data_IF_232201835060
#
_entry.id   IF_232201835060
#
_cell.length_a   1.000
_cell.length_b   1.000
_cell.length_c   1.000
_cell.angle_alpha   90.00
_cell.angle_beta   90.00
_cell.angle_gamma   90.00
#
_symmetry.space_group_name_H-M   'P 1'
#
loop_
_entity.id
_entity.type
_entity.pdbx_description
1 polymer ?
#
# COMPACT_ATOMS: atom_id res chain seq x y z
N UNK A 1 13.83 -5.43 -35.72
CA UNK A 1 13.62 -5.65 -34.57
C UNK A 1 13.90 -4.95 -33.18
N UNK A 2 15.28 -4.86 -33.34
CA UNK A 2 15.73 -3.83 -31.50
C UNK A 2 14.77 -2.61 -31.22
N UNK A 3 14.24 -2.09 -32.09
CA UNK A 3 13.61 -0.66 -32.32
C UNK A 3 12.09 -0.88 -31.78
N UNK A 4 11.36 -2.53 -32.29
CA UNK A 4 10.12 -2.85 -31.73
C UNK A 4 9.88 -3.06 -30.24
N UNK A 5 11.38 -4.15 -30.05
CA UNK A 5 11.49 -4.76 -28.41
C UNK A 5 11.82 -3.78 -27.72
N UNK A 6 12.31 -2.27 -27.87
CA UNK A 6 12.66 -1.17 -27.13
C UNK A 6 11.96 -0.43 -27.09
N UNK A 7 11.25 -0.20 -27.64
CA UNK A 7 9.51 0.46 -27.61
C UNK A 7 8.56 -0.03 -26.66
N UNK A 8 8.52 -1.58 -26.61
CA UNK A 8 7.31 -2.14 -26.06
C UNK A 8 8.21 -2.33 -24.89
N UNK A 9 9.63 -2.58 -24.69
CA UNK A 9 9.80 -2.38 -23.01
C UNK A 9 9.47 -1.07 -22.25
N UNK A 10 10.03 -0.32 -23.01
CA UNK A 10 9.95 1.66 -22.44
C UNK A 10 7.97 1.32 -21.99
N UNK A 11 7.25 1.31 -23.03
CA UNK A 11 5.65 1.42 -23.06
C UNK A 11 5.63 0.56 -21.49
N UNK A 12 6.05 -0.60 -21.39
CA UNK A 12 4.92 -1.43 -20.44
C UNK A 12 6.38 -1.06 -18.88
N UNK A 13 7.34 -0.27 -19.11
CA UNK A 13 8.27 0.67 -17.65
C UNK A 13 6.87 1.69 -17.48
N UNK A 14 6.49 2.74 -17.81
CA UNK A 14 5.57 3.83 -17.97
C UNK A 14 4.29 2.85 -18.09
N UNK A 15 4.13 2.11 -18.26
CA UNK A 15 2.46 1.45 -17.74
C UNK A 15 3.06 1.31 -16.15
N UNK A 16 3.96 0.48 -15.88
CA UNK A 16 4.20 0.33 -14.41
C UNK A 16 4.55 1.21 -13.15
N UNK A 17 4.96 2.55 -13.91
CA UNK A 17 5.40 3.79 -13.15
C UNK A 17 3.49 4.52 -13.11
N UNK A 18 3.16 4.34 -14.06
CA UNK A 18 1.46 5.17 -14.18
C UNK A 18 0.95 4.07 -13.54
N UNK A 19 0.53 2.87 -12.73
CA UNK A 19 0.04 2.03 -12.22
C UNK A 19 0.45 2.18 -10.40
N UNK A 20 1.69 2.51 -10.43
CA UNK A 20 1.85 3.25 -8.87
C UNK A 20 0.62 3.85 -8.39
N UNK A 21 0.08 3.19 -7.52
CA UNK A 21 -1.27 3.35 -6.95
C UNK A 21 -0.97 4.91 -5.63
N UNK A 22 -0.59 6.50 -5.95
CA UNK A 22 -0.38 7.26 -5.24
C UNK A 22 -1.58 7.66 -4.43
N UNK A 23 -0.92 8.20 -3.42
CA UNK A 23 -2.08 8.53 -2.36
C UNK A 23 -2.48 9.76 -2.19
N UNK A 24 -2.03 10.84 -2.75
CA UNK A 24 -2.25 12.14 -2.28
C UNK A 24 -3.56 12.61 -3.18
N UNK A 25 -4.17 11.59 -4.04
CA UNK A 25 -5.69 12.13 -4.49
C UNK A 25 -6.50 11.56 -3.20
N UNK A 26 -6.37 10.66 -2.76
CA UNK A 26 -7.06 10.38 -1.42
C UNK A 26 -6.72 10.88 -0.19
N UNK A 27 -5.54 11.61 0.06
CA UNK A 27 -5.20 12.24 1.40
C UNK A 27 -5.56 13.55 1.25
N UNK A 28 -6.11 14.21 -0.13
CA UNK A 28 -6.53 15.35 0.01
C UNK A 28 -8.25 15.01 -0.35
N UNK A 29 -8.65 14.06 -0.68
CA UNK A 29 -9.93 13.54 -0.44
C UNK A 29 -10.76 13.56 1.13
N UNK A 30 -10.33 12.79 1.94
CA UNK A 30 -10.12 12.53 3.03
C UNK A 30 -10.36 13.99 4.08
N UNK A 31 -8.94 14.87 3.89
CA UNK A 31 -8.46 15.87 4.21
C UNK A 31 -9.90 16.87 4.32
N UNK A 32 -10.39 17.15 2.99
CA UNK A 32 -12.04 17.55 2.86
C UNK A 32 -13.21 17.29 3.01
N UNK A 33 -13.25 15.88 2.95
CA UNK A 33 -14.95 15.01 2.81
C UNK A 33 -14.88 15.30 4.71
N UNK A 34 -13.83 14.54 5.50
CA UNK A 34 -13.52 14.11 6.89
C UNK A 34 -13.27 15.36 7.73
N UNK A 35 -14.27 16.33 8.12
CA UNK A 35 -14.58 17.42 8.80
C UNK A 35 -14.40 17.12 10.21
N UNK A 36 -13.35 17.83 11.27
CA UNK A 36 -13.60 17.31 12.37
C UNK A 36 -11.73 17.91 13.06
N UNK A 37 -11.43 19.31 13.95
CA UNK A 37 -10.35 18.88 14.58
C UNK A 37 -9.96 17.90 16.58
N UNK A 38 -11.01 17.59 16.43
CA UNK A 38 -11.04 16.34 17.64
C UNK A 38 -9.72 15.15 17.11
N UNK A 39 -9.44 14.79 18.33
CA UNK A 39 -8.44 13.11 18.34
C UNK A 39 -8.89 11.89 17.80
N UNK A 40 -10.28 12.11 17.86
CA UNK A 40 -10.76 11.04 17.21
C UNK A 40 -10.80 11.06 15.04
N UNK A 41 -11.33 12.30 14.82
CA UNK A 41 -11.27 12.69 13.50
C UNK A 41 -9.99 12.57 12.90
N UNK A 42 -8.95 13.08 13.70
CA UNK A 42 -7.16 13.01 13.25
C UNK A 42 -6.80 11.54 13.28
N UNK A 43 -7.58 10.89 13.96
CA UNK A 43 -6.87 9.74 14.22
C UNK A 43 -7.56 8.69 12.66
N UNK A 44 -8.60 9.24 12.71
CA UNK A 44 -9.62 8.30 11.68
C UNK A 44 -9.16 8.76 10.42
N UNK A 45 -9.08 10.29 9.64
CA UNK A 45 -7.64 10.45 8.65
C UNK A 45 -6.68 9.70 8.56
N UNK A 46 -5.97 9.89 9.38
CA UNK A 46 -4.35 9.31 9.69
C UNK A 46 -4.60 7.31 9.73
N UNK A 47 -5.39 7.03 10.01
CA UNK A 47 -5.46 5.55 9.88
C UNK A 47 -5.88 5.36 8.08
N UNK A 48 -7.01 5.83 7.86
CA UNK A 48 -7.52 5.97 6.57
C UNK A 48 -6.03 5.68 5.39
N UNK A 49 -5.29 6.96 5.46
CA UNK A 49 -4.34 6.77 4.80
C UNK A 49 -2.99 5.80 5.33
N UNK A 50 -2.65 5.49 6.47
CA UNK A 50 -2.19 4.16 6.81
C UNK A 50 -2.42 2.94 6.30
N UNK A 51 -4.18 2.98 6.08
CA UNK A 51 -4.62 1.68 5.09
C UNK A 51 -4.06 1.59 3.69
N UNK A 52 -3.96 2.63 2.80
CA UNK A 52 -3.65 2.88 1.84
C UNK A 52 -1.90 2.72 1.48
N UNK A 53 -1.03 3.52 2.50
CA UNK A 53 0.11 3.06 2.46
C UNK A 53 0.37 1.25 2.94
N UNK A 54 -0.45 1.12 3.73
CA UNK A 54 -0.41 -0.49 4.11
C UNK A 54 -0.71 -1.77 2.98
N UNK A 55 -1.31 -0.91 2.18
CA UNK A 55 -1.73 -1.76 0.82
C UNK A 55 -0.66 -1.84 -0.06
N UNK A 56 -0.25 -0.80 -0.23
CA UNK A 56 0.91 -0.13 -1.56
C UNK A 56 2.16 -0.96 -0.79
N UNK A 57 2.42 -1.23 0.69
CA UNK A 57 3.81 -1.81 0.67
C UNK A 57 3.42 -3.15 0.49
N UNK A 58 2.52 -4.07 0.91
CA UNK A 58 1.85 -5.23 0.56
C UNK A 58 2.06 -5.77 -0.94
N UNK A 59 1.25 -4.99 -1.76
CA UNK A 59 1.59 -5.20 -3.16
C UNK A 59 3.13 -5.08 -4.05
N UNK A 60 3.79 -4.04 -3.42
CA UNK A 60 5.24 -3.90 -4.12
C UNK A 60 6.39 -4.69 -3.37
N UNK A 61 5.56 -5.36 -2.01
CA UNK A 61 6.51 -6.58 -1.27
C UNK A 61 7.00 -7.55 -2.02
N UNK A 62 5.85 -7.94 -2.98
CA UNK A 62 5.75 -8.87 -3.88
C UNK A 62 6.27 -9.00 -5.71
N UNK A 63 6.08 -7.65 -5.54
CA UNK A 63 6.47 -7.28 -7.17
C UNK A 63 8.37 -7.08 -7.18
N UNK A 64 8.64 -6.48 -5.86
CA UNK A 64 9.97 -5.36 -5.70
C UNK A 64 11.01 -6.14 -5.03
N UNK A 65 12.22 -6.11 -5.52
CA UNK A 65 12.92 -7.08 -4.58
C UNK A 65 13.55 -6.18 -3.17
N UNK A 66 13.34 -5.08 -3.79
CA UNK A 66 14.23 -3.81 -2.58
C UNK A 66 13.34 -3.79 -2.01
N UNK A 67 11.82 -3.20 -1.93
CA UNK A 67 10.98 -3.73 -0.89
C UNK A 67 10.75 -4.93 -0.11
N UNK A 68 10.61 -5.87 -0.43
CA UNK A 68 10.52 -7.38 0.08
C UNK A 68 12.03 -7.62 0.81
N UNK A 69 13.46 -6.68 0.52
CA UNK A 69 14.18 -7.43 1.27
C UNK A 69 14.00 -6.12 2.75
N UNK A 70 13.22 -5.10 2.15
CA UNK A 70 13.46 -4.03 3.62
C UNK A 70 12.26 -4.62 4.67
N UNK A 71 10.86 -5.04 4.33
CA UNK A 71 9.67 -5.49 4.90
C UNK A 71 9.42 -6.88 4.47
N UNK A 72 10.06 -8.11 4.92
CA UNK A 72 10.62 -9.51 4.73
C UNK A 72 9.39 -10.53 5.01
N UNK A 73 8.82 -9.86 6.34
CA UNK A 73 7.54 -10.29 7.22
C UNK A 73 6.69 -9.37 7.46
N UNK A 74 5.22 -9.44 7.87
CA UNK A 74 4.22 -8.94 8.75
C UNK A 74 4.88 -7.96 10.13
N UNK A 75 5.84 -8.51 10.79
CA UNK A 75 6.56 -8.43 11.84
C UNK A 75 7.30 -7.03 11.34
N UNK A 76 8.07 -6.91 10.67
CA UNK A 76 8.58 -5.93 10.18
C UNK A 76 7.78 -4.71 9.44
N UNK A 77 6.63 -4.98 9.09
CA UNK A 77 5.92 -3.69 8.55
C UNK A 77 4.94 -3.56 10.21
N UNK A 78 5.06 -3.96 11.27
CA UNK A 78 4.78 -3.56 12.66
C UNK A 78 5.71 -2.63 13.15
N UNK A 79 6.47 -2.89 13.34
CA UNK A 79 7.85 -2.29 13.54
C UNK A 79 8.19 -1.13 12.93
N UNK A 80 7.65 -1.19 11.06
CA UNK A 80 7.72 0.78 10.87
C UNK A 80 6.66 1.52 11.01
N UNK A 81 5.82 0.68 12.28
CA UNK A 81 4.24 1.90 12.16
C UNK A 81 3.25 1.45 10.83
N UNK A 82 3.78 0.48 9.81
CA UNK A 82 2.12 0.64 8.80
C UNK A 82 1.45 -0.30 8.95
N UNK A 83 1.66 -0.90 9.97
CA UNK A 83 0.84 -2.06 10.62
C UNK A 83 0.21 -2.33 11.94
N UNK A 84 -0.88 -2.37 12.13
CA UNK A 84 -0.56 -2.65 14.39
C UNK A 84 -0.67 -4.00 14.22
N UNK A 85 -0.53 -4.44 15.76
CA UNK A 85 -0.27 -6.07 16.41
C UNK A 85 -2.01 -6.26 16.25
N UNK A 86 -2.89 -5.45 16.26
CA UNK A 86 -4.28 -5.59 16.72
C UNK A 86 -4.53 -6.38 15.10
N UNK A 87 -4.62 -5.14 14.32
CA UNK A 87 -4.77 -5.78 12.54
C UNK A 87 -3.91 -6.49 11.98
N UNK A 88 -2.43 -6.95 12.66
CA UNK A 88 -2.09 -7.88 11.92
C UNK A 88 -2.60 -9.40 12.10
N UNK A 89 -3.25 -9.69 13.69
CA UNK A 89 -3.99 -10.86 14.08
C UNK A 89 -5.53 -11.10 13.11
N UNK A 90 -5.82 -10.00 12.94
CA UNK A 90 -6.69 -9.57 11.81
C UNK A 90 -6.45 -10.23 10.31
N UNK A 91 -5.93 -10.14 9.97
CA UNK A 91 -4.95 -10.05 8.85
C UNK A 91 -4.39 -11.85 8.68
N UNK A 92 -4.26 -12.07 9.94
CA UNK A 92 -3.57 -13.71 9.80
C UNK A 92 -4.78 -14.60 10.43
N UNK A 93 -6.07 -14.16 10.56
CA UNK A 93 -7.02 -14.87 11.25
C UNK A 93 -8.06 -14.68 9.66
N UNK A 94 -7.95 -14.44 8.72
CA UNK A 94 -8.62 -14.66 7.55
C UNK A 94 -7.95 -15.61 6.75
N UNK A 95 -8.57 -16.83 6.40
CA UNK A 95 -8.45 -18.05 5.81
C UNK A 95 -8.65 -17.69 4.27
N UNK A 96 -7.48 -17.31 3.42
CA UNK A 96 -7.44 -17.53 2.38
C UNK A 96 -5.99 -17.78 1.38
N UNK A 97 -6.33 -18.92 0.29
CA UNK A 97 -4.93 -18.98 0.38
C UNK A 97 -4.37 -18.07 -0.59
N UNK A 98 -4.84 -16.74 -0.84
CA UNK A 98 -4.62 -15.91 -2.27
C UNK A 98 -3.74 -14.78 -1.42
N UNK A 99 -3.11 -13.57 -2.37
CA UNK A 99 -2.03 -12.54 -1.02
C UNK A 99 -2.85 -12.18 -0.70
N UNK A 100 -2.89 -11.50 0.44
CA UNK A 100 -4.07 -10.50 1.37
C UNK A 100 -3.94 -8.93 0.85
N UNK A 101 -3.19 -8.38 0.29
CA UNK A 101 -2.50 -7.39 0.18
C UNK A 101 -3.97 -6.28 0.05
N UNK A 102 -5.10 -6.48 -0.58
CA UNK A 102 -6.65 -6.00 -0.71
C UNK A 102 -7.03 -5.83 0.72
N UNK A 103 -6.47 -6.39 2.21
CA UNK A 103 -7.04 -6.33 3.42
C UNK A 103 -7.13 -4.87 4.13
N UNK A 104 -6.54 -4.33 3.84
CA UNK A 104 -6.34 -2.64 4.06
C UNK A 104 -7.72 -2.04 3.35
N UNK A 105 -7.87 -2.20 2.05
CA UNK A 105 -8.95 -1.61 1.47
C UNK A 105 -10.51 -2.07 1.93
#
# INVERSE_FOLDING_TARGET
MLGFFVTFVVSRWLAILNGIGWIDNSAMAFATFIHGEDENTKLLRRTLIRYMVLNQALVLRDISMQVRKRFPTLETLIAAGLLTSAECKLIESINDHYSRYWVPL
#
